data_IF_020058048578
#
_entry.id   IF_020058048578
#
_cell.length_a   1.000
_cell.length_b   1.000
_cell.length_c   1.000
_cell.angle_alpha   90.00
_cell.angle_beta   90.00
_cell.angle_gamma   90.00
#
_symmetry.space_group_name_H-M   'P 1'
#
loop_
_entity.id
_entity.type
_entity.pdbx_description
1 polymer ?
#
# COMPACT_ATOMS: atom_id res chain seq x y z
N UNK A 1 4.71 -17.65 14.30
CA UNK A 1 5.46 -16.59 13.56
C UNK A 1 4.97 -15.43 13.31
N UNK A 2 3.86 -15.17 12.73
CA UNK A 2 3.21 -13.71 12.52
C UNK A 2 2.20 -13.19 13.96
N UNK A 3 2.22 -14.03 14.61
CA UNK A 3 1.28 -13.06 15.45
C UNK A 3 1.88 -11.81 15.89
N UNK A 4 3.28 -11.02 15.49
CA UNK A 4 2.69 -9.91 16.15
C UNK A 4 2.44 -9.18 14.82
N UNK A 5 2.02 -9.33 13.71
CA UNK A 5 0.80 -8.65 12.84
C UNK A 5 -0.33 -8.04 12.93
N UNK A 6 -0.83 -9.06 13.84
CA UNK A 6 -2.16 -8.31 14.35
C UNK A 6 -1.82 -7.16 15.40
N UNK A 7 -0.93 -7.04 15.89
CA UNK A 7 -0.51 -5.87 16.81
C UNK A 7 -0.20 -4.82 16.31
N UNK A 8 0.04 -4.72 14.36
CA UNK A 8 0.26 -3.45 13.80
C UNK A 8 -0.82 -3.34 12.95
N UNK A 9 -1.07 -4.07 12.47
CA UNK A 9 -2.46 -4.16 11.86
C UNK A 9 -4.09 -3.70 12.85
N UNK A 10 -4.77 -3.20 12.00
CA UNK A 10 -6.12 -3.09 12.64
C UNK A 10 -6.88 -4.38 12.80
N UNK A 11 -7.90 -4.78 13.82
CA UNK A 11 -8.55 -5.62 13.76
C UNK A 11 -9.73 -6.38 12.33
N UNK A 12 -9.79 -5.11 11.60
CA UNK A 12 -10.49 -5.48 10.00
C UNK A 12 -9.59 -6.12 8.93
N UNK A 13 -8.25 -5.72 9.48
CA UNK A 13 -7.54 -6.43 8.69
C UNK A 13 -6.70 -7.83 9.18
N UNK A 14 -7.07 -8.51 7.88
CA UNK A 14 -6.40 -9.78 8.16
C UNK A 14 -5.10 -10.08 8.42
N UNK A 15 -4.62 -10.31 9.41
CA UNK A 15 -2.78 -10.85 9.66
C UNK A 15 -2.41 -11.48 8.86
N UNK A 16 -1.99 -11.22 7.42
CA UNK A 16 -2.14 -12.59 6.51
C UNK A 16 -0.66 -12.32 6.12
N UNK A 17 -0.02 -14.04 6.43
CA UNK A 17 1.14 -14.23 6.34
C UNK A 17 1.87 -14.26 4.80
N UNK A 18 1.08 -13.95 3.84
CA UNK A 18 1.70 -13.80 2.95
C UNK A 18 1.79 -12.06 2.28
N UNK A 19 1.72 -11.20 3.56
CA UNK A 19 1.64 -9.82 3.16
C UNK A 19 3.49 -9.59 3.32
N UNK A 20 4.09 -8.53 2.69
CA UNK A 20 5.28 -8.30 2.52
C UNK A 20 6.15 -8.04 3.74
N UNK A 21 5.34 -7.52 4.47
CA UNK A 21 5.48 -7.15 6.02
C UNK A 21 6.30 -8.41 6.65
N UNK A 22 4.81 -9.43 6.35
CA UNK A 22 4.75 -10.65 7.17
C UNK A 22 6.40 -11.46 6.36
N UNK A 23 6.75 -11.30 5.59
CA UNK A 23 7.50 -12.31 4.64
C UNK A 23 8.67 -11.85 5.01
N UNK A 24 9.37 -10.37 5.11
CA UNK A 24 10.52 -9.88 5.03
C UNK A 24 10.81 -8.97 5.98
N UNK A 25 10.08 -8.80 6.67
CA UNK A 25 10.48 -7.79 8.14
C UNK A 25 10.13 -8.65 9.40
N UNK A 26 10.77 -7.90 10.66
CA UNK A 26 10.32 -8.37 12.11
C UNK A 26 9.70 -7.50 12.66
N UNK A 27 9.31 -7.91 13.72
CA UNK A 27 8.61 -6.90 14.86
C UNK A 27 9.53 -6.04 15.26
N UNK A 28 11.20 -6.74 15.00
CA UNK A 28 11.94 -5.57 15.91
C UNK A 28 11.90 -4.23 14.79
N UNK A 29 12.31 -4.52 13.21
CA UNK A 29 12.27 -3.51 12.42
C UNK A 29 10.99 -2.45 12.23
N UNK A 30 10.32 -2.67 12.86
CA UNK A 30 8.81 -2.20 12.72
C UNK A 30 8.67 -0.98 13.69
N UNK A 31 8.41 0.24 13.10
CA UNK A 31 9.03 1.51 13.57
C UNK A 31 10.22 2.31 13.75
N UNK A 32 11.40 1.88 13.81
CA UNK A 32 12.54 1.38 14.44
C UNK A 32 12.80 2.71 13.61
N UNK A 33 13.52 3.59 14.72
CA UNK A 33 14.41 4.64 14.53
C UNK A 33 13.34 6.08 14.44
N UNK A 34 11.35 5.71 14.97
CA UNK A 34 10.75 6.53 14.42
C UNK A 34 10.32 6.30 12.88
N UNK A 35 10.78 5.28 12.48
CA UNK A 35 10.21 5.35 10.62
C UNK A 35 8.49 4.93 10.57
N UNK A 36 8.22 5.60 9.94
CA UNK A 36 6.70 6.16 9.56
C UNK A 36 6.33 6.44 8.41
N UNK A 37 5.11 5.42 7.95
CA UNK A 37 4.70 5.87 6.81
C UNK A 37 3.25 6.92 7.33
N UNK A 38 2.48 7.37 6.05
CA UNK A 38 1.13 8.27 6.44
C UNK A 38 0.87 8.31 4.97
N UNK A 39 -0.49 8.97 4.55
CA UNK A 39 -1.13 9.60 3.66
C UNK A 39 -1.58 10.84 4.18
N UNK A 40 -1.89 12.11 3.40
CA UNK A 40 -3.01 12.91 3.38
C UNK A 40 -4.30 12.97 3.04
N UNK A 41 -4.59 11.52 2.42
CA UNK A 41 -5.27 11.66 1.76
C UNK A 41 -6.56 10.83 3.17
N UNK A 42 -5.84 9.87 3.81
CA UNK A 42 -6.43 9.02 4.79
C UNK A 42 -5.79 8.74 5.91
N UNK A 43 -6.69 8.47 7.39
CA UNK A 43 -5.93 8.17 8.06
C UNK A 43 -5.46 6.46 8.12
N UNK A 44 -5.14 5.61 9.70
CA UNK A 44 -5.06 4.42 9.54
C UNK A 44 -6.48 3.75 9.83
N UNK A 45 -6.29 2.84 8.71
CA UNK A 45 -7.15 1.99 8.67
C UNK A 45 -9.18 2.49 8.31
N UNK A 46 -8.33 4.04 7.93
CA UNK A 46 -10.07 4.74 7.43
C UNK A 46 -9.82 4.34 5.44
N UNK A 47 -11.22 4.83 5.34
CA UNK A 47 -11.90 4.54 3.78
C UNK A 47 -10.76 4.71 2.66
N UNK A 48 -10.58 4.12 1.79
CA UNK A 48 -9.71 5.36 0.09
C UNK A 48 -10.70 5.75 -0.24
N UNK A 49 -10.61 7.17 -0.56
CA UNK A 49 -11.39 8.08 -1.48
C UNK A 49 -11.39 7.55 -2.94
N UNK A 50 -12.45 7.25 -3.31
CA UNK A 50 -12.86 6.81 -4.65
C UNK A 50 -11.79 7.13 -6.25
N UNK A 51 -11.51 8.65 -5.89
CA UNK A 51 -10.58 9.11 -6.40
C UNK A 51 -9.01 8.06 -6.75
N UNK A 52 -9.15 6.99 -5.81
CA UNK A 52 -8.16 6.34 -5.76
C UNK A 52 -8.51 4.46 -6.27
N UNK A 53 -9.49 4.61 -6.95
CA UNK A 53 -10.23 3.68 -6.87
C UNK A 53 -10.67 3.57 -8.45
N UNK A 54 -10.97 1.79 -8.67
CA UNK A 54 -12.05 1.68 -10.55
C UNK A 54 -12.92 2.47 -10.19
N UNK A 55 -13.75 3.12 -9.60
CA UNK A 55 -14.82 3.75 -9.16
C UNK A 55 -14.76 5.02 -10.27
N UNK A 56 -13.49 5.32 -10.30
CA UNK A 56 -13.45 6.84 -10.89
C UNK A 56 -12.66 6.84 -12.52
N UNK A 57 -12.82 7.34 -13.00
CA UNK A 57 -11.73 6.95 -14.11
C UNK A 57 -10.71 7.36 -14.49
N UNK A 58 -10.14 8.81 -13.94
CA UNK A 58 -9.50 9.97 -13.77
C UNK A 58 -8.80 9.40 -12.41
N UNK A 59 -8.64 8.11 -11.95
CA UNK A 59 -8.44 7.89 -10.44
C UNK A 59 -6.40 7.23 -11.10
N UNK A 60 -6.08 7.74 -9.49
CA UNK A 60 -4.27 7.41 -9.46
C UNK A 60 -3.93 6.81 -8.32
N UNK A 61 -2.69 6.70 -8.31
CA UNK A 61 -1.98 6.33 -6.62
C UNK A 61 -2.82 7.69 -5.87
N UNK A 62 -2.76 6.61 -4.41
CA UNK A 62 -2.92 8.21 -3.55
C UNK A 62 -1.50 8.87 -2.83
N UNK A 63 -1.48 10.01 -2.76
CA UNK A 63 -0.36 10.44 -1.94
C UNK A 63 0.21 9.40 -0.62
N UNK A 64 1.54 9.73 -0.79
CA UNK A 64 2.17 8.78 0.47
C UNK A 64 3.22 9.59 0.71
N UNK A 65 3.53 10.13 2.18
CA UNK A 65 4.40 10.78 2.94
C UNK A 65 5.18 9.99 3.79
N UNK A 66 6.34 10.36 4.29
CA UNK A 66 7.07 8.79 5.06
C UNK A 66 8.57 9.97 6.13
N UNK A 67 8.75 9.87 7.39
CA UNK A 67 9.73 9.71 8.03
C UNK A 67 11.23 9.55 7.24
N UNK A 68 12.46 10.19 8.13
CA UNK A 68 13.61 9.62 7.68
C UNK A 68 13.80 8.26 8.09
N UNK A 69 14.49 7.13 7.33
CA UNK A 69 14.52 6.02 7.78
C UNK A 69 15.72 5.89 9.08
N UNK A 70 16.11 4.95 9.33
CA UNK A 70 17.45 4.74 10.65
C UNK A 70 18.65 4.71 9.73
N UNK A 71 19.96 5.48 10.50
CA UNK A 71 20.70 5.10 9.55
C UNK A 71 21.38 3.89 9.21
N UNK A 72 22.20 4.07 8.05
CA UNK A 72 22.42 2.86 7.14
C UNK A 72 21.55 2.34 5.95
N UNK A 73 19.89 3.22 6.01
CA UNK A 73 19.41 2.87 4.77
C UNK A 73 20.18 3.43 3.24
N UNK A 74 19.86 2.98 2.67
CA UNK A 74 20.67 3.29 1.01
C UNK A 74 19.03 3.76 -0.04
N UNK A 75 18.33 2.37 0.21
CA UNK A 75 17.06 2.65 -0.58
C UNK A 75 15.80 2.56 0.40
N UNK A 76 14.53 2.89 -0.22
CA UNK A 76 13.14 2.68 0.44
C UNK A 76 12.53 1.92 -0.79
N UNK A 77 11.59 0.98 -0.43
CA UNK A 77 11.19 0.49 -1.54
C UNK A 77 9.13 0.08 -1.06
N UNK A 78 8.35 0.38 -1.33
CA UNK A 78 6.73 0.78 -1.24
C UNK A 78 6.47 -0.12 -2.06
N UNK A 79 5.32 -0.89 -1.05
CA UNK A 79 4.88 -2.52 -1.64
C UNK A 79 2.65 -2.21 -1.08
N UNK A 80 1.94 -2.30 -2.02
CA UNK A 80 1.03 -2.20 -1.48
C UNK A 80 0.15 -3.30 -2.13
N UNK A 81 -0.67 -4.44 -0.64
CA UNK A 81 -0.96 -5.35 -1.02
C UNK A 81 -2.77 -5.06 -0.79
N UNK A 82 -3.32 -5.80 -1.29
CA UNK A 82 -4.77 -6.17 -0.56
C UNK A 82 -5.12 -7.70 -0.22
N UNK A 83 -5.29 -7.48 1.61
CA UNK A 83 -5.22 -8.50 2.17
C UNK A 83 -6.28 -9.16 2.45
N UNK A 84 -7.56 -9.18 1.79
CA UNK A 84 -8.72 -9.72 1.96
C UNK A 84 -8.79 -11.02 1.60
N UNK A 85 -8.09 -11.89 0.89
CA UNK A 85 -7.86 -13.28 0.52
C UNK A 85 -6.28 -13.47 1.48
N UNK A 86 -6.07 -15.21 1.70
CA UNK A 86 -4.98 -15.69 1.78
C UNK A 86 -3.65 -15.25 1.11
N UNK A 87 -3.75 -14.94 -0.14
CA UNK A 87 -2.99 -14.92 -1.08
C UNK A 87 -2.73 -12.74 -1.62
N UNK A 88 -2.16 -12.65 -0.76
CA UNK A 88 -2.14 -10.53 -0.90
C UNK A 88 -1.79 -10.68 -2.45
N UNK A 89 -3.33 -9.58 -3.16
CA UNK A 89 -3.75 -9.33 -4.38
C UNK A 89 -2.14 -7.83 -4.49
N UNK A 90 -1.44 -8.06 -5.35
CA UNK A 90 -0.28 -6.83 -5.14
C UNK A 90 -0.76 -5.93 -6.42
N UNK A 91 -0.89 -4.55 -5.54
CA UNK A 91 -1.29 -3.36 -5.90
C UNK A 91 -0.74 -2.63 -6.91
N UNK A 92 0.65 -2.77 -5.80
CA UNK A 92 1.81 -1.71 -6.59
C UNK A 92 3.28 -1.78 -5.77
N UNK A 93 4.51 -1.80 -6.63
CA UNK A 93 5.76 -1.92 -6.40
C UNK A 93 6.35 -0.80 -6.56
N UNK A 94 6.92 0.18 -5.71
CA UNK A 94 7.79 0.98 -6.20
C UNK A 94 9.37 0.80 -5.31
N UNK A 95 10.33 0.94 -5.99
CA UNK A 95 11.87 1.27 -5.64
C UNK A 95 12.57 2.14 -5.90
N UNK A 96 13.61 2.51 -4.90
CA UNK A 96 14.46 3.76 -6.05
C UNK A 96 13.99 5.07 -4.97
N UNK A 97 13.45 5.08 -4.34
CA UNK A 97 13.09 5.65 -2.89
C UNK A 97 14.39 6.38 -2.05
N UNK A 98 14.38 7.72 -2.23
CA UNK A 98 16.00 8.07 -1.77
C UNK A 98 15.85 7.59 0.02
N UNK A 99 16.58 6.92 0.61
CA UNK A 99 16.57 6.81 1.84
C UNK A 99 16.65 7.96 3.09
N UNK A 100 15.86 8.90 2.55
CA UNK A 100 15.58 10.11 3.79
C UNK A 100 14.29 10.76 4.18
N UNK A 101 13.71 11.35 4.73
CA UNK A 101 12.11 11.66 4.61
C UNK A 101 11.49 12.66 3.64
N UNK A 102 10.60 12.04 2.69
CA UNK A 102 10.11 12.39 1.48
C UNK A 102 8.31 12.04 1.41
N UNK A 103 7.92 11.82 0.05
CA UNK A 103 7.00 12.08 0.02
C UNK A 103 6.42 11.49 -1.56
N UNK A 104 5.50 10.84 -1.79
CA UNK A 104 5.03 10.77 -3.76
C UNK A 104 3.72 11.36 -2.99
N UNK A 105 3.62 12.27 -4.28
CA UNK A 105 2.42 13.03 -4.82
C UNK A 105 1.00 12.59 -5.40
N UNK A 106 -0.14 12.63 -5.12
CA UNK A 106 -0.95 12.11 -5.71
C UNK A 106 -1.21 12.13 -7.32
N UNK A 107 -0.83 11.13 -7.61
CA UNK A 107 -0.70 10.85 -8.68
C UNK A 107 1.08 10.63 -9.32
N UNK A 108 2.01 10.77 -8.76
CA UNK A 108 3.00 10.81 -9.12
C UNK A 108 3.56 9.98 -9.76
N UNK A 109 4.38 10.05 -10.68
CA UNK A 109 5.33 8.78 -11.07
C UNK A 109 6.28 8.33 -10.30
N UNK A 110 6.43 6.97 -9.81
CA UNK A 110 7.49 6.73 -9.13
C UNK A 110 9.00 6.77 -9.80
N UNK A 111 10.05 6.71 -9.08
CA UNK A 111 11.31 6.57 -9.64
C UNK A 111 11.71 5.08 -10.35
N UNK A 112 11.05 3.60 -10.01
CA UNK A 112 10.83 2.77 -10.61
C UNK A 112 9.44 1.56 -9.86
N UNK A 113 9.12 1.44 -10.93
CA UNK A 113 7.68 0.49 -10.10
C UNK A 113 7.75 -0.58 -11.44
N UNK A 114 7.14 -1.68 -10.53
CA UNK A 114 7.50 -3.41 -10.76
C UNK A 114 5.86 -3.88 -11.22
N UNK A 115 5.35 -5.18 -11.58
CA UNK A 115 5.06 -5.41 -12.14
C UNK A 115 3.67 -6.30 -11.05
N UNK A 116 2.80 -5.32 -11.35
CA UNK A 116 1.94 -5.61 -10.26
C UNK A 116 0.68 -7.35 -10.45
N UNK A 117 0.07 -7.64 -9.98
CA UNK A 117 -0.83 -8.97 -10.29
C UNK A 117 -1.37 -8.61 -11.64
N UNK A 118 -1.50 -7.39 -12.10
CA UNK A 118 -2.51 -7.60 -13.96
C UNK A 118 -1.05 -7.71 -14.36
N UNK A 119 0.16 -7.38 -14.18
CA UNK A 119 1.29 -7.60 -14.87
C UNK A 119 1.81 -6.07 -15.26
N UNK A 120 0.89 -4.97 -15.38
CA UNK A 120 1.47 -3.84 -15.63
C UNK A 120 1.97 -3.02 -14.56
N UNK A 121 3.13 -2.40 -14.88
CA UNK A 121 3.82 -1.61 -13.45
C UNK A 121 3.24 -0.16 -13.41
N UNK A 122 2.10 0.20 -13.23
CA UNK A 122 1.33 0.96 -12.74
C UNK A 122 0.58 0.81 -11.49
N UNK A 123 -0.16 1.77 -10.40
CA UNK A 123 -1.18 1.60 -10.02
C UNK A 123 -2.29 0.47 -9.86
N UNK A 124 -2.67 -0.87 -9.27
CA UNK A 124 -3.49 -1.31 -9.91
C UNK A 124 -4.51 -0.56 -9.23
N UNK A 125 -5.43 0.02 -10.07
CA UNK A 125 -6.97 0.72 -9.14
C UNK A 125 -7.52 -0.40 -8.34
N UNK A 126 -7.60 -0.94 -7.30
CA UNK A 126 -9.21 -1.07 -6.38
C UNK A 126 -10.02 -1.10 -6.73
N UNK A 127 -11.06 -2.15 -6.45
CA UNK A 127 -12.01 -2.54 -7.31
C UNK A 127 -12.71 -3.79 -6.14
N UNK A 128 -14.10 -3.39 -5.58
CA UNK A 128 -14.50 -4.24 -4.87
C UNK A 128 -16.30 -4.55 -5.31
N UNK A 129 -16.55 -5.69 -5.31
CA UNK A 129 -18.42 -5.75 -5.73
C UNK A 129 -19.01 -5.32 -5.04
N UNK A 130 -19.89 -4.21 -5.49
CA UNK A 130 -20.53 -3.28 -4.59
C UNK A 130 -21.42 -4.34 -3.67
N UNK A 131 -21.68 -5.95 -3.60
CA UNK A 131 -22.19 -6.45 -2.48
C UNK A 131 -21.65 -7.27 -1.90
N UNK A 132 -20.02 -6.88 -2.12
CA UNK A 132 -19.00 -7.59 -1.62
C UNK A 132 -18.41 -7.26 0.10
N UNK A 133 -17.67 -7.76 0.53
CA UNK A 133 -16.59 -7.15 1.57
C UNK A 133 -16.04 -6.57 1.48
N UNK A 134 -15.56 -4.95 2.38
CA UNK A 134 -14.58 -4.21 2.27
C UNK A 134 -13.58 -4.69 2.20
N UNK A 135 -12.78 -4.55 0.86
CA UNK A 135 -11.32 -4.96 1.23
C UNK A 135 -10.27 -4.40 2.24
N UNK A 136 -9.16 -4.86 2.30
CA UNK A 136 -8.06 -4.29 3.35
C UNK A 136 -6.71 -4.08 2.29
N UNK A 137 -6.47 -2.73 2.24
CA UNK A 137 -5.20 -2.84 1.56
C UNK A 137 -4.19 -1.97 2.58
N UNK A 138 -3.12 -2.92 2.58
CA UNK A 138 -1.93 -2.68 3.31
C UNK A 138 -0.65 -1.85 2.05
N UNK A 139 -0.23 -0.74 2.79
CA UNK A 139 0.46 -0.03 2.41
C UNK A 139 2.13 -0.03 3.07
N UNK A 140 3.15 -0.59 2.70
CA UNK A 140 3.94 -1.21 3.63
C UNK A 140 5.13 -0.90 2.85
N UNK A 141 5.99 0.05 3.67
CA UNK A 141 7.25 1.10 3.47
C UNK A 141 8.64 0.53 3.99
N UNK A 142 9.04 -0.18 3.16
CA UNK A 142 10.86 -0.90 4.16
C UNK A 142 11.84 0.25 3.86
N UNK A 143 13.14 -0.07 4.41
CA UNK A 143 13.82 0.61 4.46
C UNK A 143 15.10 -0.07 4.02
N UNK A 144 16.05 -0.06 3.58
CA UNK A 144 16.91 -1.12 2.89
C UNK A 144 18.35 -0.74 3.37
N UNK A 145 19.33 -1.52 3.67
CA UNK A 145 20.61 -1.06 3.89
C UNK A 145 21.28 -1.78 2.51
N UNK A 146 20.74 -2.02 1.49
CA UNK A 146 21.27 -1.84 0.06
C UNK A 146 20.47 -1.12 -0.86
N UNK A 147 20.41 -0.61 -2.23
CA UNK A 147 20.06 0.13 -3.44
C UNK A 147 19.50 -1.70 -4.35
N UNK A 148 18.48 -1.78 -4.76
CA UNK A 148 17.37 -2.75 -5.54
C UNK A 148 17.97 -2.40 -6.95
N UNK A 149 19.12 -3.60 -7.32
CA UNK A 149 19.59 -3.30 -8.82
C UNK A 149 18.59 -4.09 -9.90
N UNK A 150 17.45 -4.14 -9.44
CA UNK A 150 16.27 -4.70 -10.29
C UNK A 150 15.99 -3.28 -11.33
N UNK A 151 15.45 -3.68 -12.83
CA UNK A 151 14.85 -3.24 -13.59
C UNK A 151 13.41 -2.55 -13.49
N UNK A 152 12.99 -1.63 -13.97
CA UNK A 152 11.60 -1.08 -13.98
C UNK A 152 11.27 -2.28 -15.00
N UNK A 153 9.69 -3.15 -14.21
CA UNK A 153 8.70 -4.23 -15.19
C UNK A 153 9.09 -5.61 -14.22
N UNK A 154 10.45 -5.33 -13.04
CA UNK A 154 10.18 -7.06 -12.66
C UNK A 154 9.02 -6.92 -11.42
N UNK A 155 8.96 -8.63 -11.69
CA UNK A 155 7.85 -8.56 -10.49
C UNK A 155 7.99 -9.16 -8.98
N UNK A 156 6.74 -9.15 -8.25
CA UNK A 156 6.78 -9.55 -7.07
C UNK A 156 7.79 -10.23 -6.10
N UNK A 157 8.10 -11.54 -6.80
CA UNK A 157 8.72 -12.46 -6.38
C UNK A 157 10.56 -11.77 -6.57
N UNK A 158 11.00 -11.16 -7.32
CA UNK A 158 12.29 -10.99 -7.95
C UNK A 158 12.63 -9.76 -6.79
N UNK A 159 11.57 -8.83 -6.56
CA UNK A 159 11.68 -7.74 -5.47
C UNK A 159 11.72 -8.39 -4.37
N UNK A 160 11.13 -9.44 -3.98
CA UNK A 160 10.92 -9.42 -2.53
C UNK A 160 11.83 -10.66 -2.36
N UNK A 161 12.71 -11.32 -3.29
CA UNK A 161 14.51 -11.77 -3.30
C UNK A 161 15.56 -10.50 -3.16
N UNK A 162 15.11 -9.55 -3.70
CA UNK A 162 16.23 -8.80 -3.81
C UNK A 162 16.12 -8.04 -2.37
N UNK A 163 15.33 -8.08 -1.51
CA UNK A 163 14.98 -7.62 -0.42
C UNK A 163 15.37 -8.34 0.86
N UNK A 164 15.09 -9.78 0.34
CA UNK A 164 15.96 -10.84 1.54
C UNK A 164 16.91 -10.51 2.58
N UNK A 165 16.82 -10.64 3.76
CA UNK A 165 18.03 -9.95 4.56
C UNK A 165 18.44 -8.26 4.77
N UNK A 166 17.59 -7.72 3.94
CA UNK A 166 18.21 -6.34 3.86
C UNK A 166 17.43 -5.36 4.18
N UNK A 167 16.07 -5.57 5.22
CA UNK A 167 15.56 -4.79 5.66
C UNK A 167 15.92 -4.66 7.27
N UNK A 168 15.77 -3.56 7.19
CA UNK A 168 16.22 -2.41 8.25
C UNK A 168 15.91 -2.22 9.27
N UNK A 169 14.20 -1.68 8.15
CA UNK A 169 12.94 -0.78 9.17
C UNK A 169 12.19 -0.97 8.37
N UNK A 170 10.63 -1.01 9.07
CA UNK A 170 9.47 -1.54 8.03
C UNK A 170 8.64 -0.29 8.96
N UNK A 171 7.59 -0.03 7.87
CA UNK A 171 6.40 0.88 8.70
C UNK A 171 5.19 1.02 7.63
N UNK A 172 3.53 0.41 8.44
CA UNK A 172 2.36 -0.13 7.55
C UNK A 172 1.53 1.18 7.84
N UNK A 173 0.76 1.72 6.76
CA UNK A 173 -0.52 1.98 6.78
C UNK A 173 -1.15 1.28 6.28
N UNK A 174 -2.29 1.20 7.05
CA UNK A 174 -3.88 0.38 6.40
C UNK A 174 -5.06 1.51 5.79
N UNK A 175 -5.94 0.92 4.31
CA UNK A 175 -6.82 1.71 3.98
C UNK A 175 -8.05 0.42 3.71
N UNK A 176 -9.26 0.78 3.88
CA UNK A 176 -10.22 0.12 3.75
C UNK A 176 -10.89 0.76 2.49
N UNK A 177 -11.88 -0.42 1.61
CA UNK A 177 -12.65 0.10 0.47
C UNK A 177 -14.17 -0.73 0.41
N UNK A 178 -15.10 -0.43 0.45
CA UNK A 178 -16.51 -0.46 0.28
C UNK A 178 -16.94 -0.92 -0.95
N UNK A 179 -16.25 -0.13 -2.05
CA UNK A 179 -16.97 0.04 -3.32
C UNK A 179 -18.25 0.84 -3.40
N UNK A 180 -18.44 1.81 -4.40
CA UNK A 180 -19.62 2.82 -4.12
C UNK A 180 -21.07 1.86 -4.34
N UNK A 181 -21.95 2.03 -4.02
CA UNK A 181 -23.18 1.66 -4.17
C UNK A 181 -24.41 2.54 -5.18
N UNK A 182 -24.03 2.02 -6.55
CA UNK A 182 -25.10 3.27 -7.15
C UNK A 182 -26.68 3.59 -7.18
N UNK A 183 -27.07 3.20 -5.63
CA UNK A 183 -28.36 3.64 -5.12
C UNK A 183 -27.89 5.10 -4.24
N UNK A 184 -26.92 5.30 -3.76
CA UNK A 184 -26.71 6.87 -2.77
C UNK A 184 -27.03 7.77 -4.12
N UNK A 185 -26.97 7.75 -4.83
CA UNK A 185 -27.03 8.82 -6.25
C UNK A 185 -28.52 8.98 -6.86
N UNK A 186 -29.73 8.76 -6.50
CA UNK A 186 -30.95 8.32 -6.66
C UNK A 186 -31.63 9.21 -5.87
N UNK A 187 -31.36 9.84 -4.97
CA UNK A 187 -32.33 10.17 -3.59
C UNK A 187 -32.21 12.19 -4.07
N UNK A 188 -31.68 12.62 -4.62
CA UNK A 188 -31.82 14.49 -5.14
C UNK A 188 -32.83 15.19 -5.76
N UNK A 189 -33.45 14.21 -6.72
CA UNK A 189 -34.53 15.11 -8.03
C UNK A 189 -35.21 15.00 -7.36
N UNK A 190 -36.41 14.81 -6.51
CA UNK A 190 -37.82 14.35 -6.30
C UNK A 190 -38.24 15.84 -5.42
N UNK A 191 -37.71 16.60 -4.77
CA UNK A 191 -38.68 17.76 -4.16
C UNK A 191 -38.27 19.16 -4.27
N UNK A 192 -39.00 19.32 -5.85
CA UNK A 192 -39.09 20.56 -6.62
C UNK A 192 -40.19 20.55 -7.29
N UNK A 193 -41.26 20.25 -6.75
CA UNK A 193 -42.77 20.35 -7.53
C UNK A 193 -43.83 20.01 -6.56
N UNK A 194 -43.69 20.91 -5.89
CA UNK A 194 -45.78 21.13 -5.10
C UNK A 194 -45.98 22.11 -4.87
#
# INVERSE_FOLDING_TARGET
MTDWLSAILPSSCPANSGLAVARLASREVIGKGGFSLSSPAFGQGEELDPCFTADEEDAVAPPMEWTAPPKLAEEMVLVVEDASTDEPTCHWLVWGLTAQHGKLLEGEAPPRTGKNDQGNSDWLLPRVDPEGKPHNFVFQLFALDLPIALMPGAGKAELFAAMEGHVIAASVLTATYSGSDEEDLVDLEDDAGG
#
